data_IF_088602429807
#
_entry.id   IF_088602429807
#
_cell.length_a   1.000
_cell.length_b   1.000
_cell.length_c   1.000
_cell.angle_alpha   90.00
_cell.angle_beta   90.00
_cell.angle_gamma   90.00
#
_symmetry.space_group_name_H-M   'P 1'
#
loop_
_entity.id
_entity.type
_entity.pdbx_description
1 polymer ?
#
# COMPACT_ATOMS: atom_id res chain seq x y z
N UNK A 1 -4.95 5.08 -30.00
CA UNK A 1 -3.48 4.93 -30.45
C UNK A 1 -2.47 5.71 -29.57
N UNK A 2 -2.35 4.45 -28.78
CA UNK A 2 -0.94 4.58 -27.62
C UNK A 2 0.44 4.88 -28.30
N UNK A 3 1.33 5.84 -27.98
CA UNK A 3 2.79 6.22 -28.13
C UNK A 3 3.58 6.26 -27.38
N UNK A 4 4.73 5.52 -27.04
CA UNK A 4 5.95 5.64 -26.38
C UNK A 4 7.16 5.87 -26.52
N UNK A 5 8.05 6.86 -26.36
CA UNK A 5 9.01 7.31 -27.00
C UNK A 5 10.14 6.66 -25.82
N UNK A 6 11.60 5.97 -26.05
CA UNK A 6 12.70 5.88 -25.84
C UNK A 6 13.54 6.54 -26.24
N UNK A 7 13.97 7.94 -25.44
CA UNK A 7 15.22 8.69 -25.63
C UNK A 7 16.60 8.22 -24.35
N UNK A 8 17.69 8.27 -25.47
CA UNK A 8 18.71 8.34 -24.24
C UNK A 8 20.30 8.85 -25.24
N UNK A 9 20.92 9.99 -24.33
CA UNK A 9 21.99 10.80 -24.62
C UNK A 9 23.40 9.58 -25.05
N UNK A 10 23.23 8.47 -24.59
CA UNK A 10 24.40 7.68 -24.35
C UNK A 10 24.73 7.49 -25.93
N UNK A 11 25.75 7.89 -26.41
CA UNK A 11 26.11 7.04 -27.74
C UNK A 11 25.84 5.63 -28.36
N UNK A 12 25.60 4.54 -27.06
CA UNK A 12 25.84 3.17 -27.47
C UNK A 12 23.91 2.73 -27.56
N UNK A 13 23.39 4.08 -27.16
CA UNK A 13 21.70 3.71 -27.08
C UNK A 13 21.44 2.81 -28.45
N UNK A 14 21.58 2.90 -29.41
CA UNK A 14 21.14 1.74 -30.34
C UNK A 14 21.56 0.38 -30.05
N UNK A 15 22.86 -0.10 -29.17
CA UNK A 15 23.48 -1.06 -28.95
C UNK A 15 22.55 -1.53 -27.28
N UNK A 16 22.61 -0.54 -26.68
CA UNK A 16 21.68 -1.06 -25.37
C UNK A 16 20.03 -1.76 -25.77
N UNK A 17 19.69 -0.97 -26.23
CA UNK A 17 18.05 -1.96 -26.76
C UNK A 17 18.42 -2.48 -27.84
N UNK A 18 19.29 -2.96 -28.73
CA UNK A 18 19.60 -4.36 -29.46
C UNK A 18 18.89 -3.41 -31.00
N UNK A 19 18.86 -2.67 -31.29
CA UNK A 19 17.96 -2.07 -32.50
C UNK A 19 18.85 -1.34 -33.39
N UNK A 20 18.75 -1.72 -34.82
CA UNK A 20 20.00 -1.43 -35.67
C UNK A 20 19.12 0.00 -36.07
N UNK A 21 19.58 1.73 -35.98
CA UNK A 21 18.87 2.50 -36.54
C UNK A 21 18.81 2.36 -38.24
N UNK A 22 19.62 1.73 -38.76
CA UNK A 22 19.09 1.49 -40.51
C UNK A 22 18.22 0.40 -41.17
N UNK A 23 17.32 -0.31 -39.83
CA UNK A 23 16.50 -1.28 -39.67
C UNK A 23 14.82 -1.07 -40.11
N UNK A 24 14.87 0.06 -40.48
CA UNK A 24 13.66 0.69 -40.87
C UNK A 24 12.65 0.82 -39.72
N UNK A 25 11.07 -0.14 -40.20
CA UNK A 25 10.15 -0.19 -39.66
C UNK A 25 9.90 -1.71 -38.64
N UNK A 26 9.90 -1.70 -37.63
CA UNK A 26 9.92 -2.39 -36.66
C UNK A 26 8.28 -2.87 -36.25
N UNK A 27 8.10 -4.25 -36.70
CA UNK A 27 6.41 -4.83 -35.77
C UNK A 27 6.77 -6.03 -35.21
N UNK A 28 6.06 -5.88 -34.07
CA UNK A 28 5.85 -7.11 -33.30
C UNK A 28 4.08 -6.90 -33.14
N UNK A 29 3.57 -7.99 -32.63
CA UNK A 29 1.88 -8.77 -32.38
C UNK A 29 1.95 -7.75 -31.36
N UNK A 30 1.14 -7.26 -30.51
CA UNK A 30 0.45 -7.04 -29.15
C UNK A 30 -0.72 -7.01 -28.79
N UNK A 31 -1.27 -7.74 -28.44
CA UNK A 31 -2.36 -8.52 -28.07
C UNK A 31 -3.19 -8.48 -29.11
N UNK A 32 -4.14 -7.88 -29.80
CA UNK A 32 -5.27 -8.26 -30.66
C UNK A 32 -4.54 -6.98 -31.88
N UNK A 33 -3.81 -6.09 -32.00
CA UNK A 33 -3.05 -5.15 -32.34
C UNK A 33 -1.47 -5.63 -32.94
N UNK A 34 -1.41 -4.36 -33.85
CA UNK A 34 0.31 -4.40 -34.20
C UNK A 34 0.92 -3.00 -33.55
N UNK A 35 2.13 -3.37 -33.20
CA UNK A 35 2.87 -2.46 -32.29
C UNK A 35 4.73 -1.94 -33.42
N UNK A 36 4.79 -0.57 -33.91
CA UNK A 36 5.10 -0.36 -34.90
C UNK A 36 6.60 0.17 -33.64
N UNK A 37 7.85 -0.28 -34.29
CA UNK A 37 8.72 0.61 -33.47
C UNK A 37 9.73 1.21 -34.71
N UNK A 38 10.56 2.42 -34.37
CA UNK A 38 11.14 3.12 -35.34
C UNK A 38 12.30 4.32 -34.68
N UNK A 39 13.08 4.59 -35.47
CA UNK A 39 14.23 4.96 -35.06
C UNK A 39 13.75 6.67 -35.57
N UNK A 40 13.42 7.55 -35.01
CA UNK A 40 13.31 9.33 -35.59
C UNK A 40 14.73 10.03 -36.06
N UNK A 41 15.55 9.43 -35.06
CA UNK A 41 17.05 10.07 -34.49
C UNK A 41 17.85 9.02 -34.25
N UNK A 42 19.05 9.15 -33.97
CA UNK A 42 19.74 7.96 -33.59
C UNK A 42 19.91 8.20 -31.88
N UNK A 43 19.55 9.12 -31.20
CA UNK A 43 19.12 8.69 -29.93
C UNK A 43 17.53 8.65 -29.41
N UNK A 44 16.44 8.56 -30.42
CA UNK A 44 15.16 8.51 -29.89
C UNK A 44 14.58 7.10 -31.10
N UNK A 45 13.79 6.26 -30.05
CA UNK A 45 12.79 5.34 -30.48
C UNK A 45 11.67 5.16 -29.70
N UNK A 46 11.13 5.14 -31.08
CA UNK A 46 9.40 5.63 -30.76
C UNK A 46 9.29 4.02 -30.78
N UNK A 47 7.57 4.07 -30.49
CA UNK A 47 6.46 2.11 -30.37
C UNK A 47 5.30 3.36 -30.37
N UNK A 48 4.64 2.91 -31.71
CA UNK A 48 3.73 3.37 -31.64
C UNK A 48 2.51 1.76 -32.21
N UNK A 49 1.32 2.14 -30.89
CA UNK A 49 1.01 0.65 -31.40
C UNK A 49 -0.99 0.87 -32.09
N UNK A 50 -1.29 1.06 -33.11
CA UNK A 50 -2.28 0.29 -33.78
C UNK A 50 -3.02 -0.68 -33.17
N UNK A 51 -4.05 -0.87 -32.62
CA UNK A 51 -5.03 -1.65 -32.18
C UNK A 51 -6.10 -2.83 -33.46
N UNK A 52 -6.50 -3.77 -33.20
CA UNK A 52 -7.29 -3.86 -34.30
C UNK A 52 -8.43 -3.47 -34.31
N UNK A 53 -9.20 -3.29 -35.60
CA UNK A 53 -10.28 -2.71 -35.81
C UNK A 53 -11.24 -3.32 -35.71
N UNK A 54 -11.67 -4.25 -35.16
CA UNK A 54 -12.94 -5.21 -34.79
C UNK A 54 -12.71 -5.67 -33.43
N UNK A 55 -11.71 -5.85 -32.82
CA UNK A 55 -11.06 -6.52 -31.73
C UNK A 55 -10.77 -5.65 -30.38
N UNK A 56 -10.94 -5.63 -29.64
CA UNK A 56 -10.77 -4.55 -28.32
C UNK A 56 -8.75 -5.56 -27.63
N UNK A 57 -8.00 -5.29 -27.62
CA UNK A 57 -6.94 -5.36 -27.06
C UNK A 57 -6.69 -5.10 -25.24
N UNK A 58 -7.32 -4.25 -25.05
CA UNK A 58 -7.13 -3.76 -23.36
C UNK A 58 -8.83 -3.32 -23.02
N UNK A 59 -9.51 -4.48 -22.68
CA UNK A 59 -10.74 -4.67 -22.22
C UNK A 59 -11.18 -4.18 -20.99
N UNK A 60 -11.78 -3.18 -20.27
CA UNK A 60 -12.52 -2.88 -19.14
C UNK A 60 -12.94 -3.82 -18.73
N UNK A 61 -14.26 -4.55 -19.66
CA UNK A 61 -14.70 -6.18 -19.03
C UNK A 61 -14.39 -7.18 -19.80
N UNK A 62 -14.08 -8.21 -18.43
CA UNK A 62 -13.74 -9.58 -19.38
C UNK A 62 -14.27 -10.23 -20.64
N UNK A 63 -15.96 -9.59 -20.66
CA UNK A 63 -16.95 -10.09 -21.36
C UNK A 63 -17.26 -9.34 -22.71
N UNK A 64 -16.12 -7.79 -22.43
CA UNK A 64 -16.48 -7.41 -23.57
C UNK A 64 -15.48 -7.86 -25.05
N UNK A 65 -16.74 -7.43 -26.07
CA UNK A 65 -16.58 -8.25 -27.60
C UNK A 65 -16.44 -7.34 -28.57
N UNK A 66 -17.20 -6.44 -28.35
CA UNK A 66 -17.69 -5.54 -29.50
C UNK A 66 -17.37 -3.78 -29.35
N UNK A 67 -16.82 -3.14 -29.96
CA UNK A 67 -16.02 -1.97 -30.10
C UNK A 67 -17.53 -0.28 -30.21
N UNK A 68 -17.78 0.31 -28.97
CA UNK A 68 -18.54 0.91 -29.34
C UNK A 68 -17.88 2.73 -29.09
N UNK A 69 -16.82 2.28 -27.80
CA UNK A 69 -16.25 3.72 -27.32
C UNK A 69 -15.27 3.08 -26.20
N UNK A 70 -14.13 2.22 -26.34
CA UNK A 70 -13.43 2.03 -25.33
C UNK A 70 -12.06 2.68 -25.81
N UNK A 71 -11.57 3.21 -24.78
CA UNK A 71 -10.42 4.70 -24.82
C UNK A 71 -9.17 4.34 -24.74
N UNK A 72 -9.20 2.76 -23.94
CA UNK A 72 -8.19 2.56 -23.05
C UNK A 72 -7.23 2.28 -23.91
N UNK A 73 -7.56 1.84 -25.62
CA UNK A 73 -6.36 1.71 -26.61
C UNK A 73 -5.92 3.16 -26.65
N UNK A 74 -5.73 3.78 -26.51
CA UNK A 74 -5.59 5.02 -26.70
C UNK A 74 -4.19 5.77 -25.18
N UNK A 75 -4.78 5.05 -24.17
CA UNK A 75 -4.34 5.78 -22.92
C UNK A 75 -3.99 4.44 -21.94
N UNK A 76 -4.68 3.25 -21.76
CA UNK A 76 -3.92 2.35 -20.91
C UNK A 76 -2.47 2.23 -20.64
N UNK A 77 -2.21 2.40 -18.90
CA UNK A 77 -1.22 2.19 -18.56
C UNK A 77 -0.59 0.88 -18.81
N UNK A 78 -1.18 -0.09 -19.02
CA UNK A 78 -0.89 -1.69 -19.66
C UNK A 78 -0.27 -1.83 -20.84
N UNK A 79 -0.41 -0.56 -21.89
CA UNK A 79 0.39 -0.50 -23.08
C UNK A 79 1.90 -0.50 -23.08
N UNK A 80 2.21 0.67 -22.01
CA UNK A 80 3.42 0.97 -22.28
C UNK A 80 4.45 -0.27 -21.40
N UNK A 81 3.37 -1.00 -20.24
CA UNK A 81 4.48 -2.54 -20.34
C UNK A 81 4.46 -3.29 -20.85
N UNK A 82 3.55 -3.22 -22.23
CA UNK A 82 3.57 -4.56 -23.34
C UNK A 82 4.65 -3.77 -24.45
N UNK A 83 4.82 -2.83 -24.66
CA UNK A 83 5.61 -2.17 -25.51
C UNK A 83 7.19 -2.19 -24.69
N UNK A 84 7.05 -2.00 -23.60
CA UNK A 84 8.61 -2.70 -23.11
C UNK A 84 9.17 -3.87 -22.90
N UNK A 85 7.77 -4.89 -22.97
CA UNK A 85 8.29 -6.18 -23.21
C UNK A 85 8.75 -6.51 -24.93
N UNK A 86 7.94 -6.22 -25.59
CA UNK A 86 7.83 -6.76 -26.85
C UNK A 86 9.23 -5.74 -27.55
N UNK A 87 9.93 -4.36 -27.21
CA UNK A 87 10.55 -3.78 -27.99
C UNK A 87 11.90 -3.18 -27.16
N UNK A 88 11.68 -3.57 -25.60
CA UNK A 88 13.10 -3.41 -25.25
C UNK A 88 13.21 -4.47 -23.63
N UNK A 89 12.77 -6.12 -24.23
CA UNK A 89 12.74 -6.98 -23.13
C UNK A 89 14.58 -7.88 -22.93
N UNK A 90 15.34 -7.07 -23.84
CA UNK A 90 16.97 -7.58 -23.47
C UNK A 90 17.45 -6.44 -22.63
N UNK A 91 17.35 -4.93 -22.58
CA UNK A 91 17.67 -4.13 -21.40
C UNK A 91 16.72 -4.36 -20.66
N UNK A 92 16.12 -5.34 -20.25
CA UNK A 92 15.09 -5.44 -19.14
C UNK A 92 15.91 -6.78 -18.31
N UNK A 93 16.39 -7.43 -18.87
CA UNK A 93 17.01 -8.81 -18.40
C UNK A 93 18.12 -8.47 -17.84
N UNK A 94 19.50 -8.08 -18.44
CA UNK A 94 20.71 -7.61 -18.28
C UNK A 94 21.10 -6.27 -18.70
N UNK A 95 21.88 -5.40 -17.41
CA UNK A 95 22.79 -4.15 -17.49
C UNK A 95 23.87 -4.54 -18.57
N UNK A 96 23.95 -3.51 -19.68
CA UNK A 96 24.80 -3.92 -20.62
C UNK A 96 25.82 -2.55 -19.63
N UNK A 97 27.42 -3.15 -20.53
CA UNK A 97 28.55 -2.73 -19.39
C UNK A 97 28.75 -0.90 -20.45
N UNK A 98 28.05 -0.69 -21.21
CA UNK A 98 27.87 0.51 -21.39
C UNK A 98 27.02 1.51 -21.19
N UNK A 99 25.82 1.00 -20.14
CA UNK A 99 24.60 1.46 -19.56
C UNK A 99 25.78 2.32 -17.80
N UNK A 100 26.01 3.26 -18.40
CA UNK A 100 27.14 3.77 -17.36
C UNK A 100 26.37 5.25 -17.29
N UNK A 101 26.29 5.83 -15.67
CA UNK A 101 26.10 6.97 -15.04
C UNK A 101 25.92 7.96 -16.22
N UNK A 102 25.46 9.26 -15.96
CA UNK A 102 26.12 10.50 -16.42
C UNK A 102 25.36 11.01 -17.94
N UNK A 103 24.59 10.50 -18.36
CA UNK A 103 23.83 10.34 -19.49
C UNK A 103 22.16 10.27 -19.51
N UNK A 104 21.43 11.43 -20.06
CA UNK A 104 20.40 11.46 -19.64
C UNK A 104 19.24 10.42 -20.70
N UNK A 105 18.78 9.62 -19.63
CA UNK A 105 17.64 8.54 -20.30
C UNK A 105 16.29 9.03 -20.31
N UNK A 106 14.91 8.84 -21.45
CA UNK A 106 13.77 9.75 -21.12
C UNK A 106 12.74 8.51 -21.51
N UNK A 107 12.29 8.19 -20.62
CA UNK A 107 10.86 7.61 -20.74
C UNK A 107 9.49 8.60 -21.05
N UNK A 108 9.23 8.37 -22.36
CA UNK A 108 7.88 9.18 -22.31
C UNK A 108 6.83 8.55 -22.71
N UNK A 109 5.83 8.64 -22.31
CA UNK A 109 4.22 8.37 -22.46
C UNK A 109 3.49 9.62 -23.49
N UNK A 110 2.70 9.15 -24.19
CA UNK A 110 2.18 10.38 -24.78
C UNK A 110 0.92 10.46 -24.19
N UNK A 111 0.30 9.35 -23.94
CA UNK A 111 -0.92 9.40 -23.33
C UNK A 111 -1.22 8.29 -22.41
N UNK A 112 -1.83 8.29 -21.27
CA UNK A 112 -1.77 7.57 -20.00
C UNK A 112 -2.86 8.13 -19.48
N UNK A 113 -3.69 6.62 -18.71
CA UNK A 113 -4.41 7.47 -17.46
C UNK A 113 -4.17 7.23 -16.35
N UNK A 114 -4.18 8.49 -15.85
CA UNK A 114 -3.81 8.11 -14.39
C UNK A 114 -4.99 8.45 -13.23
N UNK A 115 -5.26 7.58 -12.88
CA UNK A 115 -6.86 7.53 -11.90
C UNK A 115 -6.15 8.17 -10.35
N UNK A 116 -5.36 8.29 -9.75
CA UNK A 116 -4.03 8.89 -8.78
C UNK A 116 -3.35 9.27 -8.54
N UNK A 117 -3.11 10.74 -9.67
CA UNK A 117 -1.55 11.71 -9.47
C UNK A 117 -0.85 11.81 -8.22
N UNK A 118 -1.59 11.08 -7.22
CA UNK A 118 -0.40 11.03 -5.72
C UNK A 118 0.61 9.68 -5.83
N UNK A 119 0.39 8.63 -6.98
CA UNK A 119 1.11 7.62 -7.32
C UNK A 119 2.67 8.65 -8.05
N UNK A 120 2.11 9.42 -8.90
CA UNK A 120 3.62 10.02 -9.36
C UNK A 120 4.36 11.10 -8.43
N UNK A 121 3.89 11.46 -7.47
CA UNK A 121 4.36 12.06 -6.14
C UNK A 121 5.35 11.25 -5.27
N UNK A 122 4.34 10.16 -4.94
CA UNK A 122 5.22 9.36 -4.05
C UNK A 122 6.26 8.64 -4.86
N UNK A 123 6.09 8.46 -5.98
CA UNK A 123 7.75 7.92 -7.02
C UNK A 123 8.04 8.85 -7.00
N UNK A 124 8.27 10.13 -7.39
CA UNK A 124 9.36 11.12 -6.93
C UNK A 124 9.95 11.25 -6.03
N UNK A 125 9.31 11.45 -4.91
CA UNK A 125 9.64 11.61 -3.43
C UNK A 125 10.42 10.31 -2.78
N UNK A 126 9.98 9.02 -3.36
CA UNK A 126 10.97 7.53 -3.02
C UNK A 126 11.92 7.36 -3.93
N UNK A 127 12.05 7.54 -5.11
CA UNK A 127 12.73 7.27 -5.92
C UNK A 127 13.70 8.77 -6.71
N UNK A 128 14.70 9.35 -5.75
CA UNK A 128 15.13 10.99 -5.94
C UNK A 128 15.62 11.00 -7.01
N UNK A 129 16.65 9.85 -7.63
CA UNK A 129 17.36 9.91 -8.82
C UNK A 129 16.72 9.98 -10.39
N UNK A 130 15.30 10.23 -9.94
CA UNK A 130 13.93 9.92 -11.20
C UNK A 130 13.36 11.37 -10.88
N UNK A 131 12.88 11.93 -12.70
CA UNK A 131 12.11 13.03 -12.60
C UNK A 131 10.90 12.98 -13.40
N UNK A 132 9.39 12.93 -12.58
CA UNK A 132 8.41 12.86 -13.22
C UNK A 132 7.76 13.80 -13.62
N UNK A 133 7.22 13.75 -14.68
CA UNK A 133 6.53 15.10 -15.15
C UNK A 133 5.20 14.62 -16.10
N UNK A 134 4.23 15.33 -15.79
CA UNK A 134 2.97 14.88 -15.80
C UNK A 134 2.15 15.81 -16.49
N UNK A 135 1.82 16.37 -17.98
CA UNK A 135 0.87 17.11 -18.22
C UNK A 135 -0.57 16.66 -18.68
N UNK A 136 -1.85 17.50 -17.93
CA UNK A 136 -2.68 17.37 -18.40
C UNK A 136 -2.89 17.33 -19.86
N UNK A 137 -4.03 16.16 -20.42
CA UNK A 137 -4.44 16.29 -21.94
C UNK A 137 -6.37 16.68 -21.68
N UNK A 138 -6.67 16.00 -21.26
CA UNK A 138 -8.19 15.59 -21.01
C UNK A 138 -8.61 14.68 -20.34
N UNK A 139 -9.88 14.50 -19.16
CA UNK A 139 -10.24 13.87 -18.27
C UNK A 139 -9.49 12.60 -17.79
N UNK A 140 -8.52 12.83 -16.93
CA UNK A 140 -7.49 11.49 -16.31
C UNK A 140 -6.73 10.81 -17.00
N UNK A 141 -6.48 11.72 -18.05
CA UNK A 141 -5.12 11.18 -19.48
C UNK A 141 -4.13 12.66 -19.34
N UNK A 142 -3.25 12.01 -19.63
CA UNK A 142 -1.66 12.68 -19.09
C UNK A 142 -0.71 11.94 -19.55
N UNK A 143 0.39 13.15 -21.08
CA UNK A 143 1.17 12.97 -21.07
C UNK A 143 2.09 12.22 -19.60
N UNK A 144 3.33 11.13 -20.10
CA UNK A 144 4.06 11.20 -18.76
C UNK A 144 5.25 11.21 -18.89
N UNK A 145 6.62 11.83 -18.58
CA UNK A 145 7.93 11.93 -19.07
C UNK A 145 8.89 11.55 -17.59
N UNK A 146 9.53 10.28 -18.01
CA UNK A 146 10.38 9.65 -16.75
C UNK A 146 11.45 10.16 -17.60
N UNK A 147 12.90 10.54 -16.55
CA UNK A 147 14.10 10.87 -16.17
C UNK A 147 14.95 10.42 -15.50
N UNK A 148 16.01 9.85 -15.77
CA UNK A 148 16.98 9.72 -15.07
C UNK A 148 18.43 10.05 -15.57
N UNK A 149 19.33 9.78 -14.97
CA UNK A 149 20.71 9.97 -15.18
C UNK A 149 21.53 8.90 -14.53
N UNK A 150 20.93 7.74 -14.11
CA UNK A 150 21.39 6.59 -13.57
C UNK A 150 21.66 5.66 -14.94
N UNK A 151 21.20 4.59 -15.25
CA UNK A 151 20.90 3.95 -16.46
C UNK A 151 19.40 3.75 -16.86
N UNK A 152 19.41 3.52 -18.52
CA UNK A 152 18.85 2.70 -19.39
C UNK A 152 17.81 1.55 -18.52
N UNK A 153 18.45 0.79 -18.35
CA UNK A 153 18.54 -0.11 -16.82
C UNK A 153 17.26 0.12 -16.23
N UNK A 154 17.80 0.55 -15.31
CA UNK A 154 16.94 1.27 -13.45
C UNK A 154 16.28 2.30 -14.50
N UNK A 155 15.87 3.35 -15.27
CA UNK A 155 15.21 3.76 -16.31
C UNK A 155 13.65 2.75 -16.41
N UNK A 156 13.92 1.69 -17.21
CA UNK A 156 12.86 0.54 -17.78
C UNK A 156 12.41 -0.03 -16.38
N UNK A 157 13.08 -0.54 -15.56
CA UNK A 157 12.33 -0.91 -14.54
C UNK A 157 11.44 -0.02 -14.01
N UNK A 158 11.70 1.25 -13.43
CA UNK A 158 11.15 2.37 -12.90
C UNK A 158 9.91 2.25 -13.36
N UNK A 159 10.28 3.31 -15.05
CA UNK A 159 8.15 2.98 -15.52
C UNK A 159 7.93 1.66 -15.85
N UNK A 160 8.68 0.63 -15.63
CA UNK A 160 7.32 -0.58 -15.50
C UNK A 160 6.43 -0.70 -14.74
N UNK A 161 7.42 -0.17 -13.68
CA UNK A 161 6.83 -0.14 -11.65
C UNK A 161 5.88 0.22 -12.04
N UNK A 162 6.04 1.61 -12.37
CA UNK A 162 4.99 2.66 -11.88
C UNK A 162 3.46 2.67 -12.70
N UNK A 163 4.08 2.27 -14.18
CA UNK A 163 3.43 1.73 -14.82
C UNK A 163 1.83 0.18 -14.37
N UNK A 164 2.71 0.06 -13.94
CA UNK A 164 2.49 -1.52 -13.09
C UNK A 164 1.28 -0.86 -11.73
N UNK A 165 1.41 -0.11 -11.31
CA UNK A 165 0.49 0.48 -10.03
C UNK A 165 -0.58 1.43 -10.69
N UNK A 166 -0.30 2.13 -11.58
CA UNK A 166 -0.99 3.09 -12.02
C UNK A 166 -2.01 1.98 -12.92
N UNK A 167 -2.06 0.94 -13.63
CA UNK A 167 -2.34 -0.06 -14.68
C UNK A 167 -3.86 -0.67 -13.15
N UNK A 168 -3.62 -0.70 -12.10
CA UNK A 168 -3.94 -1.40 -10.91
C UNK A 168 -4.96 -0.80 -10.67
N UNK A 169 -5.26 0.70 -10.70
CA UNK A 169 -6.42 1.65 -10.55
C UNK A 169 -6.96 2.36 -12.03
N UNK A 170 -6.61 1.69 -12.77
CA UNK A 170 -6.96 1.94 -14.26
C UNK A 170 -8.61 1.11 -14.39
N UNK A 171 -9.53 1.34 -15.24
CA UNK A 171 -10.38 0.54 -15.00
C UNK A 171 -10.15 -0.73 -15.92
N UNK A 172 -8.97 -1.39 -16.84
CA UNK A 172 -8.74 -2.60 -17.23
C UNK A 172 -8.59 -3.48 -16.08
N UNK A 173 -8.89 -4.89 -16.71
CA UNK A 173 -8.56 -6.43 -15.99
C UNK A 173 -7.18 -6.27 -16.23
N UNK A 174 -6.12 -6.55 -14.76
CA UNK A 174 -5.27 -6.82 -14.91
C UNK A 174 -4.79 -8.38 -14.48
N UNK A 175 -4.82 -9.26 -15.06
CA UNK A 175 -4.27 -10.46 -14.25
C UNK A 175 -3.42 -10.67 -13.78
N UNK A 176 -3.61 -10.80 -12.86
CA UNK A 176 -2.40 -11.27 -11.66
C UNK A 176 -1.71 -12.66 -11.68
N UNK A 177 -0.94 -12.81 -12.66
CA UNK A 177 -0.64 -14.46 -12.87
C UNK A 177 1.28 -14.52 -11.94
N UNK A 178 1.48 -15.70 -11.73
CA UNK A 178 2.72 -15.68 -11.40
C UNK A 178 3.66 -15.41 -11.91
N UNK A 179 3.56 -15.78 -13.48
CA UNK A 179 4.95 -14.98 -14.33
C UNK A 179 4.71 -13.83 -14.48
N UNK A 180 3.55 -12.73 -14.46
CA UNK A 180 3.61 -11.46 -14.16
C UNK A 180 4.25 -10.98 -12.24
N UNK A 181 3.87 -11.88 -11.41
CA UNK A 181 4.62 -11.37 -10.48
C UNK A 181 6.11 -11.76 -9.85
N UNK A 182 6.70 -12.61 -10.35
CA UNK A 182 8.01 -13.05 -10.61
C UNK A 182 8.68 -11.86 -11.59
N UNK A 183 8.10 -11.05 -12.92
CA UNK A 183 8.73 -10.15 -13.29
C UNK A 183 8.45 -9.30 -13.04
N UNK A 184 7.83 -8.97 -11.81
CA UNK A 184 7.41 -7.43 -12.00
C UNK A 184 8.54 -7.14 -9.54
N UNK A 185 8.22 -8.61 -8.89
CA UNK A 185 9.40 -8.48 -8.28
C UNK A 185 10.89 -8.09 -8.77
N UNK A 186 11.30 -8.99 -10.11
CA UNK A 186 12.49 -8.48 -10.17
C UNK A 186 12.72 -7.12 -10.68
N UNK A 187 11.68 -6.59 -11.54
CA UNK A 187 11.91 -4.74 -11.42
C UNK A 187 11.62 -4.56 -9.94
N UNK A 188 11.39 -4.63 -8.97
CA UNK A 188 11.15 -4.29 -7.87
C UNK A 188 12.39 -3.85 -7.42
N UNK A 189 13.67 -5.10 -7.58
CA UNK A 189 15.03 -5.67 -6.73
C UNK A 189 15.93 -5.23 -7.90
N UNK A 190 15.63 -5.29 -8.90
CA UNK A 190 16.70 -4.17 -10.04
C UNK A 190 16.58 -3.21 -9.78
N UNK A 191 15.41 -2.34 -9.23
CA UNK A 191 15.74 -0.57 -9.00
C UNK A 191 16.19 -0.02 -7.66
N UNK A 192 16.19 -1.26 -6.91
CA UNK A 192 16.33 -1.33 -5.49
C UNK A 192 14.98 -0.64 -4.71
N UNK A 193 14.22 -1.00 -5.06
CA UNK A 193 13.02 -0.14 -4.18
C UNK A 193 13.26 -0.14 -3.12
N UNK A 194 13.19 1.38 -2.56
CA UNK A 194 12.45 1.49 -0.80
C UNK A 194 11.68 0.84 -0.45
N UNK A 195 11.39 0.60 0.81
CA UNK A 195 9.97 0.08 2.13
C UNK A 195 9.38 -0.09 1.44
N UNK A 196 8.29 1.43 1.12
CA UNK A 196 7.08 1.89 0.81
C UNK A 196 6.98 0.86 -0.27
N UNK A 197 7.83 1.14 -1.49
CA UNK A 197 7.12 0.67 -3.06
C UNK A 197 6.94 -1.14 -2.91
N UNK A 198 7.83 -1.20 -2.07
CA UNK A 198 8.22 -2.85 -1.83
C UNK A 198 6.36 -3.17 -1.15
N UNK A 199 6.22 -2.57 0.22
CA UNK A 199 4.71 -2.88 0.94
C UNK A 199 3.51 -2.65 0.67
N UNK A 200 3.78 -1.36 -0.54
CA UNK A 200 2.23 -0.90 -1.76
C UNK A 200 2.03 -2.43 -2.58
N UNK A 201 3.40 -2.80 -2.92
CA UNK A 201 3.54 -3.87 -4.34
C UNK A 201 2.87 -4.88 -3.11
N UNK A 202 3.20 -5.79 -2.25
CA UNK A 202 2.70 -6.85 -1.48
C UNK A 202 0.84 -6.50 -1.24
N UNK A 203 0.71 -5.58 -1.05
CA UNK A 203 -0.84 -4.92 -0.27
C UNK A 203 -1.87 -5.21 -1.87
N UNK A 204 -1.01 -4.70 -2.84
CA UNK A 204 -1.69 -4.56 -4.15
C UNK A 204 -1.74 -5.63 -4.73
N UNK A 205 -0.86 -6.52 -4.75
CA UNK A 205 -0.63 -7.51 -6.11
C UNK A 205 0.24 -9.23 -4.94
N UNK A 206 0.06 -9.29 -3.59
CA UNK A 206 0.44 -10.35 -3.17
C UNK A 206 -1.35 -10.32 -2.38
N UNK A 207 -2.00 -10.19 -2.68
CA UNK A 207 -3.28 -10.08 -1.91
C UNK A 207 -3.91 -11.53 -1.22
N UNK A 208 -3.47 -12.85 -1.85
CA UNK A 208 -3.68 -14.34 -1.70
C UNK A 208 -2.43 -14.67 -0.43
N UNK A 209 -2.63 -14.84 0.37
CA UNK A 209 -1.91 -15.58 1.79
C UNK A 209 -0.85 -16.49 0.65
N UNK A 210 -1.04 -17.32 -0.07
CA UNK A 210 -0.34 -18.45 -0.73
C UNK A 210 0.78 -17.53 -1.73
N UNK A 211 0.43 -16.85 -2.49
CA UNK A 211 1.21 -16.15 -3.53
C UNK A 211 1.91 -14.57 -2.34
N UNK A 212 1.75 -14.44 -1.45
CA UNK A 212 2.40 -13.37 0.21
C UNK A 212 3.42 -14.69 0.51
N UNK A 213 3.47 -15.66 1.20
CA UNK A 213 3.93 -16.29 1.41
C UNK A 213 5.15 -17.23 0.51
N UNK A 214 4.60 -17.03 -0.71
CA UNK A 214 5.54 -17.73 -1.71
C UNK A 214 6.86 -16.32 -2.08
N UNK A 215 6.50 -14.87 -2.33
CA UNK A 215 6.68 -13.86 -3.18
C UNK A 215 7.57 -13.10 -2.05
N UNK A 216 7.09 -12.83 -0.75
CA UNK A 216 7.51 -12.56 0.88
C UNK A 216 9.28 -12.17 0.92
N UNK A 217 10.05 -13.39 0.67
CA UNK A 217 11.53 -13.28 0.70
C UNK A 217 12.05 -12.68 -0.09
N UNK A 218 11.84 -12.72 -1.44
CA UNK A 218 12.03 -12.23 -2.88
C UNK A 218 12.00 -10.54 -2.57
N UNK A 219 10.62 -9.93 -2.05
CA UNK A 219 10.05 -8.99 -2.23
C UNK A 219 11.14 -8.09 -1.24
N UNK A 220 10.90 -8.53 -0.27
CA UNK A 220 12.31 -8.20 1.28
C UNK A 220 13.43 -7.72 1.21
N UNK A 221 14.23 -8.13 -0.16
CA UNK A 221 15.64 -8.15 -0.95
C UNK A 221 15.97 -6.97 -1.11
N UNK A 222 16.76 -5.95 -0.85
CA UNK A 222 17.44 -4.76 -0.75
C UNK A 222 18.55 -4.53 -0.09
N UNK A 223 19.30 -3.68 -0.67
CA UNK A 223 20.46 -3.35 0.12
C UNK A 223 20.50 -2.28 0.96
N UNK A 224 19.59 -1.63 1.17
CA UNK A 224 19.03 -0.22 1.76
C UNK A 224 19.12 -0.55 3.38
N UNK A 225 18.22 -1.77 3.63
CA UNK A 225 17.88 -2.24 5.27
C UNK A 225 17.13 -3.14 5.20
N UNK A 226 17.05 -3.81 6.17
CA UNK A 226 16.55 -5.51 6.51
C UNK A 226 14.77 -4.66 7.06
N UNK A 227 14.37 -5.94 5.93
CA UNK A 227 12.79 -5.25 5.80
C UNK A 227 12.32 -6.80 6.28
N UNK A 228 10.50 -6.57 7.44
CA UNK A 228 9.99 -8.04 7.50
C UNK A 228 8.92 -7.02 7.08
N UNK A 229 7.79 -7.78 5.99
CA UNK A 229 6.67 -7.62 5.97
C UNK A 229 5.45 -8.67 5.99
N UNK A 230 4.36 -7.75 6.48
CA UNK A 230 3.26 -9.08 6.93
C UNK A 230 2.31 -9.24 6.27
N UNK A 231 1.29 -9.91 6.25
CA UNK A 231 0.39 -10.22 4.97
C UNK A 231 -0.86 -9.49 5.42
N UNK A 232 -0.91 -8.36 4.56
CA UNK A 232 -2.41 -7.66 4.43
C UNK A 232 -2.20 -6.08 4.41
N UNK A 233 -2.73 -5.21 5.27
CA UNK A 233 -2.80 -3.92 5.34
C UNK A 233 -2.28 -3.61 6.57
N UNK A 234 -1.79 -2.45 6.77
CA UNK A 234 -1.51 -2.04 8.42
C UNK A 234 -2.30 -2.83 9.41
N UNK A 235 -3.74 -2.18 8.93
CA UNK A 235 -4.91 -2.50 9.92
C UNK A 235 -5.28 -3.74 9.85
N UNK A 236 -5.11 -4.34 9.11
CA UNK A 236 -5.42 -6.09 8.95
C UNK A 236 -3.99 -6.73 9.51
N UNK A 237 -3.19 -6.21 9.89
CA UNK A 237 -1.86 -6.96 10.24
C UNK A 237 -1.87 -6.78 12.07
N UNK A 238 -2.43 -5.45 12.11
CA UNK A 238 -2.74 -4.82 13.80
C UNK A 238 -4.25 -6.10 14.32
N UNK A 239 -5.13 -5.87 13.40
CA UNK A 239 -6.42 -7.23 13.61
C UNK A 239 -6.02 -8.58 13.91
N UNK A 240 -4.94 -8.73 12.77
CA UNK A 240 -4.93 -9.88 13.17
C UNK A 240 -4.08 -10.29 14.11
N UNK A 241 -3.04 -9.15 14.68
CA UNK A 241 -2.38 -9.31 16.04
C UNK A 241 -3.21 -9.01 17.28
N UNK A 242 -4.34 -8.33 17.58
CA UNK A 242 -5.15 -8.16 18.48
C UNK A 242 -5.64 -9.59 18.11
N UNK A 243 -6.27 -9.93 17.32
CA UNK A 243 -7.28 -11.54 17.30
C UNK A 243 -6.01 -12.69 18.27
N UNK A 244 -4.90 -12.67 17.72
CA UNK A 244 -4.16 -13.29 18.34
C UNK A 244 -3.41 -13.44 19.62
N UNK A 245 -3.98 -12.30 20.24
CA UNK A 245 -4.31 -12.57 21.73
C UNK A 245 -5.46 -12.11 22.05
N UNK A 246 -6.53 -12.44 22.07
CA UNK A 246 -7.41 -12.47 22.50
C UNK A 246 -8.09 -13.49 22.79
N UNK A 247 -8.79 -13.78 24.09
CA UNK A 247 -8.82 -14.92 24.42
C UNK A 247 -9.98 -15.54 23.56
N UNK A 248 -11.80 -15.32 23.54
CA UNK A 248 -12.33 -14.94 22.87
C UNK A 248 -13.93 -15.81 23.96
N UNK A 249 -13.45 -15.85 25.30
CA UNK A 249 -13.71 -16.44 25.87
C UNK A 249 -14.49 -15.89 26.99
N UNK A 250 -14.84 -14.27 26.49
CA UNK A 250 -15.29 -13.36 27.49
C UNK A 250 -15.21 -12.59 26.47
N UNK A 251 -16.67 -11.28 27.51
CA UNK A 251 -17.01 -9.88 26.46
C UNK A 251 -15.76 -8.94 26.15
N UNK A 252 -15.57 -8.79 24.72
CA UNK A 252 -14.89 -7.59 24.50
C UNK A 252 -15.24 -6.04 24.56
N UNK A 253 -14.55 -5.02 25.12
CA UNK A 253 -14.90 -4.07 24.97
C UNK A 253 -13.75 -3.27 24.43
N UNK A 254 -14.32 -2.62 23.32
CA UNK A 254 -13.73 -1.90 21.93
C UNK A 254 -13.69 -0.55 22.18
N UNK A 255 -13.16 0.64 22.71
CA UNK A 255 -13.39 1.69 22.52
C UNK A 255 -12.58 2.51 21.40
N UNK A 256 -13.82 3.00 20.52
CA UNK A 256 -12.93 3.65 19.29
C UNK A 256 -13.52 2.88 18.45
N UNK A 257 -14.69 1.96 18.13
CA UNK A 257 -15.59 0.80 17.30
C UNK A 257 -15.05 1.54 15.88
N UNK A 258 -15.12 2.82 15.56
CA UNK A 258 -15.29 3.08 14.45
C UNK A 258 -16.38 2.20 13.33
N UNK A 259 -15.99 2.11 12.01
CA UNK A 259 -16.76 1.67 11.46
C UNK A 259 -17.26 -0.02 11.74
N UNK A 260 -16.73 -0.71 12.68
CA UNK A 260 -17.00 -1.97 12.93
C UNK A 260 -15.76 -3.17 12.45
N UNK A 261 -14.70 -1.90 11.86
CA UNK A 261 -14.00 -3.25 11.39
C UNK A 261 -13.36 -4.28 12.51
N UNK A 262 -13.32 -4.05 13.33
CA UNK A 262 -13.36 -5.15 14.34
C UNK A 262 -14.40 -5.45 15.18
N UNK A 263 -15.05 -4.68 15.31
CA UNK A 263 -16.41 -5.22 15.91
C UNK A 263 -17.14 -6.23 15.60
N UNK A 264 -17.32 -6.22 14.14
CA UNK A 264 -18.44 -7.63 13.38
C UNK A 264 -17.32 -8.56 13.20
N UNK A 265 -15.88 -8.52 12.89
CA UNK A 265 -15.58 -10.10 12.89
C UNK A 265 -15.31 -10.80 14.34
N UNK A 266 -15.29 -9.74 14.99
CA UNK A 266 -14.79 -10.34 16.59
C UNK A 266 -15.94 -10.81 17.04
N UNK A 267 -17.14 -9.93 17.18
CA UNK A 267 -18.38 -10.42 17.71
C UNK A 267 -19.23 -11.75 17.22
N UNK A 268 -18.43 -11.91 15.85
CA UNK A 268 -19.18 -13.21 15.11
C UNK A 268 -18.53 -14.46 15.43
N UNK A 269 -17.10 -14.14 16.39
CA UNK A 269 -16.14 -15.36 17.27
C UNK A 269 -16.76 -15.12 18.31
N UNK A 270 -17.49 -14.38 18.96
CA UNK A 270 -17.55 -14.44 20.77
C UNK A 270 -18.99 -14.72 20.72
N UNK A 271 -19.49 -16.09 22.02
CA UNK A 271 -20.79 -16.01 22.46
C UNK A 271 -21.27 -15.34 23.47
N UNK A 272 -20.26 -14.03 23.50
CA UNK A 272 -20.93 -13.42 24.84
C UNK A 272 -20.82 -12.11 23.94
N UNK A 273 -21.75 -10.86 25.03
CA UNK A 273 -21.41 -9.65 24.22
C UNK A 273 -19.89 -8.87 23.76
N UNK A 274 -20.29 -8.27 22.79
CA UNK A 274 -19.16 -7.46 22.17
C UNK A 274 -20.00 -5.80 22.41
N UNK A 275 -18.59 -5.21 23.38
CA UNK A 275 -19.08 -3.82 23.54
C UNK A 275 -18.42 -2.96 22.76
N UNK A 276 -18.97 -2.03 22.20
CA UNK A 276 -18.56 -1.42 21.07
C UNK A 276 -18.98 0.32 21.62
N UNK A 277 -18.00 1.07 21.39
CA UNK A 277 -18.12 2.10 22.17
C UNK A 277 -17.53 3.75 21.17
N UNK A 278 -18.18 4.26 20.62
CA UNK A 278 -17.80 5.29 19.68
C UNK A 278 -18.62 6.61 19.96
N UNK A 279 -17.47 7.80 19.74
CA UNK A 279 -18.53 9.45 20.21
C UNK A 279 -19.11 9.67 18.78
N UNK A 280 -19.18 9.46 17.62
CA UNK A 280 -19.33 8.99 16.18
C UNK A 280 -20.71 8.58 16.39
N UNK A 281 -21.64 9.09 16.45
CA UNK A 281 -22.87 8.61 16.38
C UNK A 281 -23.07 8.14 15.02
N UNK A 282 -22.69 8.39 14.14
CA UNK A 282 -23.25 8.06 12.43
C UNK A 282 -22.03 6.52 12.32
N UNK A 283 -21.02 6.65 12.75
CA UNK A 283 -20.21 5.54 13.20
C UNK A 283 -20.86 3.87 13.55
N UNK A 284 -21.64 4.43 15.03
CA UNK A 284 -22.38 3.39 15.36
C UNK A 284 -23.57 3.05 14.83
N UNK A 285 -24.19 3.96 14.15
CA UNK A 285 -25.40 3.76 13.40
C UNK A 285 -25.10 3.26 12.60
N UNK A 286 -23.71 2.78 11.63
CA UNK A 286 -23.51 2.21 10.67
C UNK A 286 -22.91 0.80 10.97
N UNK A 287 -22.74 0.73 12.26
CA UNK A 287 -21.94 -0.60 12.86
C UNK A 287 -23.41 -1.82 12.99
N UNK A 288 -24.64 -0.59 13.42
CA UNK A 288 -25.40 -1.68 13.75
C UNK A 288 -26.41 -1.82 12.68
N UNK A 289 -26.36 -1.15 11.42
CA UNK A 289 -26.54 -1.57 10.22
C UNK A 289 -26.07 -2.81 9.68
N UNK A 290 -24.32 -2.26 9.76
CA UNK A 290 -23.81 -3.94 9.39
C UNK A 290 -23.63 -4.87 10.00
N UNK A 291 -23.99 -4.86 11.15
CA UNK A 291 -24.04 -6.15 12.34
C UNK A 291 -25.85 -6.92 12.20
N UNK A 292 -26.72 -5.72 11.84
CA UNK A 292 -27.90 -6.13 11.15
C UNK A 292 -27.91 -7.49 9.95
N UNK A 293 -27.41 -6.31 8.87
CA UNK A 293 -26.80 -7.49 7.60
C UNK A 293 -26.23 -8.43 7.50
N UNK A 294 -25.13 -8.53 8.86
CA UNK A 294 -24.46 -10.02 9.18
C UNK A 294 -25.19 -10.78 9.88
N UNK A 295 -26.34 -10.74 10.38
CA UNK A 295 -26.49 -11.11 11.77
C UNK A 295 -25.85 -11.36 12.58
N UNK A 296 -25.27 -10.66 13.08
CA UNK A 296 -24.25 -10.20 14.21
C UNK A 296 -25.21 -9.84 15.31
N UNK A 297 -25.56 -10.10 15.99
CA UNK A 297 -26.63 -10.16 17.61
C UNK A 297 -26.37 -9.32 18.81
N UNK A 298 -25.13 -9.75 19.20
CA UNK A 298 -24.24 -9.37 20.29
C UNK A 298 -23.19 -8.56 20.42
N UNK A 299 -23.36 -7.66 19.28
CA UNK A 299 -22.75 -6.27 19.73
C UNK A 299 -24.08 -5.36 20.37
N UNK A 300 -23.37 -4.63 21.33
CA UNK A 300 -24.23 -3.65 22.19
C UNK A 300 -23.57 -2.59 22.30
N UNK A 301 -24.10 -1.39 21.53
CA UNK A 301 -23.10 -0.12 21.30
C UNK A 301 -23.49 1.33 22.24
N UNK A 302 -22.72 1.43 22.23
CA UNK A 302 -22.72 2.99 24.01
C UNK A 302 -21.87 4.35 23.11
N UNK A 303 -22.48 5.45 23.48
CA UNK A 303 -21.96 6.47 22.51
C UNK A 303 -20.77 7.37 23.38
N UNK A 304 -20.54 6.66 24.93
CA UNK A 304 -19.34 7.48 25.24
C UNK A 304 -18.76 6.03 26.21
N UNK A 305 -17.61 6.27 26.75
CA UNK A 305 -16.98 5.27 27.76
C UNK A 305 -17.95 5.68 29.52
N UNK A 306 -18.37 6.91 29.59
CA UNK A 306 -19.32 7.02 31.01
C UNK A 306 -20.58 6.30 30.49
N UNK A 307 -21.36 6.37 29.42
CA UNK A 307 -22.15 5.16 29.45
C UNK A 307 -22.26 3.94 29.43
N UNK A 308 -21.13 3.69 29.01
CA UNK A 308 -20.85 1.89 29.03
C UNK A 308 -20.18 1.64 30.30
N UNK A 309 -19.77 2.85 31.62
CA UNK A 309 -19.69 2.05 33.27
C UNK A 309 -21.26 2.71 33.56
N UNK A 310 -21.87 3.27 33.04
CA UNK A 310 -23.11 3.56 33.91
C UNK A 310 -23.66 2.28 33.83
N UNK A 311 -23.99 1.21 32.75
CA UNK A 311 -24.37 0.38 32.64
C UNK A 311 -23.34 -1.45 32.91
N UNK A 312 -22.19 -0.66 33.27
CA UNK A 312 -21.22 -1.86 33.11
C UNK A 312 -21.69 -2.51 34.21
N UNK A 313 -21.59 -4.20 34.50
CA UNK A 313 -22.46 -4.73 35.77
C UNK A 313 -21.10 -5.18 36.12
N UNK A 314 -19.77 -4.76 36.02
CA UNK A 314 -18.89 -5.53 37.09
C UNK A 314 -18.37 -6.58 36.13
N UNK A 315 -18.57 -7.46 34.87
CA UNK A 315 -17.81 -8.46 34.73
C UNK A 315 -16.76 -8.32 33.75
N UNK A 316 -16.06 -9.10 34.18
CA UNK A 316 -14.23 -9.45 33.45
C UNK A 316 -14.18 -9.37 31.90
N UNK A 317 -13.75 -8.23 31.28
CA UNK A 317 -13.53 -8.46 29.89
C UNK A 317 -12.32 -8.12 29.12
N UNK A 318 -11.82 -8.18 27.91
CA UNK A 318 -10.83 -7.67 27.33
C UNK A 318 -11.29 -6.20 26.81
N UNK A 319 -9.88 -5.55 26.47
CA UNK A 319 -10.51 -4.15 26.10
C UNK A 319 -9.70 -3.99 24.79
N UNK A 320 -9.92 -3.30 24.15
CA UNK A 320 -8.80 -3.10 22.83
C UNK A 320 -9.58 -1.63 22.92
N UNK A 321 -8.00 -0.93 22.47
CA UNK A 321 -8.15 0.90 22.56
C UNK A 321 -6.85 1.13 21.17
N UNK A 322 -7.80 0.25 19.95
CA UNK A 322 -6.51 0.74 18.73
C UNK A 322 -6.74 1.73 18.04
N UNK A 323 -5.82 3.15 17.69
CA UNK A 323 -5.36 4.10 17.45
C UNK A 323 -6.39 5.01 17.19
N UNK A 324 -6.75 5.40 18.49
CA UNK A 324 -7.52 6.66 19.58
C UNK A 324 -7.18 7.24 20.25
N UNK A 325 -5.91 6.83 20.98
CA UNK A 325 -5.15 8.10 21.87
C UNK A 325 -4.36 9.17 21.23
N UNK A 326 -3.91 8.78 20.07
CA UNK A 326 -3.74 9.76 18.95
C UNK A 326 -4.59 11.04 18.46
N UNK A 327 -5.67 11.03 18.32
CA UNK A 327 -6.74 11.03 18.05
C UNK A 327 -7.18 12.71 19.18
N UNK A 328 -6.93 12.07 20.68
CA UNK A 328 -6.73 13.11 21.67
C UNK A 328 -5.47 13.32 22.35
N UNK A 329 -5.77 15.01 23.00
CA UNK A 329 -4.57 15.31 23.70
C UNK A 329 -3.99 14.49 24.49
N UNK A 330 -2.76 14.31 24.71
CA UNK A 330 -2.28 13.44 25.62
C UNK A 330 -2.72 13.13 27.09
N UNK A 331 -3.35 14.06 27.56
CA UNK A 331 -3.70 14.51 29.01
C UNK A 331 -5.64 13.60 28.79
N UNK A 332 -5.82 13.56 28.08
CA UNK A 332 -7.22 13.14 27.68
C UNK A 332 -7.09 11.84 27.51
N UNK A 333 -5.90 11.25 26.73
CA UNK A 333 -5.42 9.90 26.63
C UNK A 333 -5.26 9.09 27.49
N UNK A 334 -4.41 10.04 28.36
CA UNK A 334 -4.09 9.24 30.03
C UNK A 334 -5.11 9.19 30.60
N UNK A 335 -5.90 10.10 31.06
CA UNK A 335 -7.39 10.35 32.00
C UNK A 335 -8.05 8.57 31.67
N UNK A 336 -8.34 9.02 30.06
CA UNK A 336 -9.37 7.34 29.25
C UNK A 336 -8.81 6.05 29.89
N UNK A 337 -7.11 6.04 29.62
CA UNK A 337 -7.15 4.63 30.29
C UNK A 337 -6.67 4.62 31.74
N UNK A 338 -6.58 5.72 32.09
CA UNK A 338 -6.45 5.42 33.74
C UNK A 338 -7.84 5.20 34.56
N UNK A 339 -8.90 5.30 33.49
CA UNK A 339 -10.50 5.90 33.96
C UNK A 339 -10.68 4.11 33.82
N UNK A 340 -10.19 3.65 32.49
CA UNK A 340 -10.85 2.33 31.82
C UNK A 340 -10.19 1.08 33.09
N UNK A 341 -8.76 1.36 33.33
CA UNK A 341 -8.12 0.81 34.56
C UNK A 341 -8.47 0.50 35.60
N UNK A 342 -8.91 1.56 36.62
CA UNK A 342 -9.40 2.24 37.72
C UNK A 342 -11.42 0.69 37.50
N UNK A 343 -12.28 1.23 37.15
CA UNK A 343 -13.62 1.30 36.57
C UNK A 343 -14.13 0.05 36.28
N UNK A 344 -13.15 -0.12 34.90
CA UNK A 344 -13.28 -1.93 34.03
C UNK A 344 -12.51 -2.97 35.07
N UNK A 345 -13.25 -4.09 35.50
CA UNK A 345 -12.77 -5.71 35.72
C UNK A 345 -12.22 -5.78 33.86
N UNK A 346 -10.91 -5.99 34.06
CA UNK A 346 -10.24 -6.80 32.10
C UNK A 346 -9.10 -8.35 32.87
N UNK A 347 -9.08 -8.67 31.82
CA UNK A 347 -8.07 -9.32 31.79
C UNK A 347 -7.13 -8.94 30.93
N UNK A 348 -6.95 -8.69 29.65
CA UNK A 348 -6.04 -8.01 28.99
C UNK A 348 -6.48 -6.72 28.68
N UNK A 349 -6.06 -5.46 28.60
CA UNK A 349 -6.12 -4.76 27.58
C UNK A 349 -5.00 -4.23 26.42
N UNK A 350 -5.45 -3.88 25.47
CA UNK A 350 -4.66 -3.60 24.78
C UNK A 350 -5.00 -2.43 23.91
N UNK A 351 -3.67 -1.43 24.12
CA UNK A 351 -3.56 -0.38 23.36
C UNK A 351 -2.69 -0.33 22.44
N UNK A 352 -3.41 0.40 20.79
CA UNK A 352 -1.94 0.47 19.97
C UNK A 352 -2.06 2.01 19.26
N UNK A 353 -0.92 2.47 18.92
CA UNK A 353 -0.92 3.85 18.53
C UNK A 353 0.09 3.78 17.14
N UNK A 354 0.16 4.88 16.37
CA UNK A 354 1.33 4.74 15.31
C UNK A 354 2.69 5.03 15.85
N UNK A 355 4.07 4.55 15.34
CA UNK A 355 5.00 4.52 15.92
C UNK A 355 5.54 5.78 14.80
N UNK A 356 5.84 7.04 15.66
CA UNK A 356 6.41 8.00 14.37
C UNK A 356 7.64 8.02 14.01
N UNK A 357 8.95 7.05 14.44
CA UNK A 357 9.54 6.81 13.99
C UNK A 357 9.90 5.87 13.10
N UNK A 358 8.75 5.65 12.65
CA UNK A 358 8.92 4.64 11.12
C UNK A 358 8.46 5.50 9.91
N UNK A 359 7.69 6.68 10.46
CA UNK A 359 7.20 7.68 9.36
C UNK A 359 8.54 8.15 8.37
N UNK A 360 9.93 8.22 8.78
CA UNK A 360 10.66 8.19 7.55
C UNK A 360 10.60 7.32 6.31
N UNK A 361 10.22 6.03 6.74
CA UNK A 361 9.86 5.12 5.66
C UNK A 361 8.47 5.15 4.88
N UNK A 362 7.83 6.23 4.71
CA UNK A 362 7.11 6.88 4.51
C UNK A 362 6.81 7.72 3.94
N UNK A 363 8.19 8.56 3.60
CA UNK A 363 9.06 9.52 3.09
C UNK A 363 8.25 10.98 4.11
N UNK A 364 7.40 10.67 5.43
CA UNK A 364 6.38 11.60 5.88
C UNK A 364 7.30 12.63 6.72
N UNK A 365 7.05 14.25 6.51
CA UNK A 365 7.96 14.62 7.78
C UNK A 365 6.72 14.99 8.80
N UNK A 366 5.69 14.79 8.84
CA UNK A 366 4.64 15.33 10.04
C UNK A 366 4.20 13.98 10.40
N UNK A 367 2.96 13.73 10.82
CA UNK A 367 1.81 12.84 11.77
C UNK A 367 1.55 11.95 9.82
N UNK A 368 1.24 10.77 10.19
CA UNK A 368 0.58 9.99 9.00
C UNK A 368 -0.96 10.79 9.02
N UNK A 369 -1.52 11.19 9.73
CA UNK A 369 -3.26 11.66 9.11
C UNK A 369 -3.10 13.06 10.28
N UNK A 370 -3.55 14.14 9.16
CA UNK A 370 -3.89 15.46 9.65
C UNK A 370 -4.81 15.62 10.65
N UNK A 371 -5.46 14.86 11.27
CA UNK A 371 -6.55 14.68 12.51
C UNK A 371 -5.36 14.25 14.02
N UNK A 372 -4.22 13.69 13.76
CA UNK A 372 -3.84 13.19 14.87
C UNK A 372 -3.17 14.44 15.83
N UNK A 373 -3.23 13.93 16.69
CA UNK A 373 -2.80 15.29 17.91
C UNK A 373 -1.67 15.51 18.07
N UNK A 374 -0.77 13.92 17.77
CA UNK A 374 0.40 13.76 18.35
C UNK A 374 0.68 12.10 17.73
N UNK A 375 1.77 12.32 17.55
CA UNK A 375 2.91 10.61 17.30
C UNK A 375 3.97 10.50 17.71
N UNK A 376 3.94 9.47 18.99
CA UNK A 376 5.29 9.14 19.69
C UNK A 376 6.15 8.34 18.67
N UNK A 377 7.32 8.51 18.92
CA UNK A 377 8.60 7.73 18.79
C UNK A 377 8.89 6.44 19.70
N UNK A 378 9.53 5.09 19.42
CA UNK A 378 8.71 4.43 20.32
C UNK A 378 9.33 4.34 22.13
N UNK A 379 10.25 5.12 21.84
CA UNK A 379 11.49 5.85 23.33
C UNK A 379 10.19 6.71 24.56
N UNK A 380 9.73 7.68 23.91
CA UNK A 380 8.73 8.23 24.00
C UNK A 380 7.41 7.64 24.83
N UNK A 381 6.98 6.64 23.39
CA UNK A 381 5.25 6.24 23.89
C UNK A 381 6.06 5.47 25.16
N UNK A 382 7.20 4.71 25.29
CA UNK A 382 7.32 3.55 26.38
C UNK A 382 7.60 3.97 27.52
N UNK A 383 8.07 5.65 28.12
CA UNK A 383 8.15 6.46 28.66
C UNK A 383 6.75 6.94 29.60
N UNK A 384 6.33 7.19 28.67
CA UNK A 384 4.81 7.88 28.70
C UNK A 384 3.71 6.38 29.41
N UNK A 385 3.88 5.29 28.97
CA UNK A 385 3.25 4.03 29.25
C UNK A 385 3.59 3.58 30.47
N UNK A 386 4.74 3.46 30.67
CA UNK A 386 5.67 3.01 31.99
C UNK A 386 5.20 4.18 33.37
N UNK A 387 4.73 5.66 33.28
CA UNK A 387 4.46 6.43 34.06
C UNK A 387 3.23 5.87 34.59
N UNK A 388 1.98 6.03 33.18
CA UNK A 388 0.50 5.59 33.47
C UNK A 388 0.66 4.13 34.25
N UNK A 389 1.06 3.37 33.82
CA UNK A 389 1.15 2.03 34.61
C UNK A 389 1.41 1.93 35.84
N UNK A 390 2.33 2.81 36.23
CA UNK A 390 2.84 2.79 37.68
C UNK A 390 1.80 3.21 38.22
N UNK A 391 1.37 4.42 38.08
CA UNK A 391 -0.18 5.17 38.44
C UNK A 391 -1.10 4.23 38.75
N UNK A 392 -1.82 3.19 37.96
CA UNK A 392 -2.67 2.21 37.62
C UNK A 392 -2.65 1.14 38.10
N UNK A 393 -1.40 1.29 38.76
CA UNK A 393 -0.67 -0.47 39.33
C UNK A 393 -1.18 -1.52 38.78
N UNK A 394 -0.86 -1.61 37.34
CA UNK A 394 -1.14 -2.74 36.50
C UNK A 394 0.45 -3.10 36.02
N UNK A 395 0.66 -3.73 35.48
CA UNK A 395 1.66 -4.79 34.33
C UNK A 395 1.57 -4.53 32.94
N UNK A 396 2.52 -4.24 32.03
CA UNK A 396 2.52 -3.91 31.13
C UNK A 396 4.04 -4.93 29.92
N UNK A 397 3.17 -5.52 28.92
CA UNK A 397 3.59 -5.85 28.11
C UNK A 397 4.03 -5.08 26.56
N UNK A 398 5.11 -4.49 26.45
CA UNK A 398 4.94 -3.81 25.23
C UNK A 398 5.44 -4.54 23.84
N UNK A 399 4.40 -4.19 22.47
CA UNK A 399 4.44 -4.68 21.65
C UNK A 399 4.54 -4.23 20.67
N UNK A 400 4.94 -4.46 19.36
CA UNK A 400 5.23 -4.30 17.82
C UNK A 400 4.53 -5.35 17.04
N UNK A 401 4.30 -4.31 15.72
CA UNK A 401 2.59 -4.76 15.00
C UNK A 401 3.19 -4.13 13.99
N UNK A 402 2.76 -4.92 12.44
CA UNK A 402 2.77 -5.27 11.31
C UNK A 402 4.17 -5.05 10.82
N UNK A 403 4.18 -4.12 9.66
CA UNK A 403 5.74 -4.44 8.74
C UNK A 403 6.77 -3.65 9.93
N UNK A 404 7.71 -3.93 9.03
CA UNK A 404 9.42 -3.58 10.00
C UNK A 404 10.56 -3.22 9.02
N UNK A 405 11.21 -2.10 9.46
CA UNK A 405 12.43 -1.64 9.00
C UNK A 405 13.29 -1.73 9.80
N UNK A 406 14.60 -2.50 9.84
CA UNK A 406 15.67 -2.56 10.78
C UNK A 406 15.07 -2.59 12.14
N UNK A 407 14.01 -3.49 12.01
CA UNK A 407 13.42 -4.01 13.36
C UNK A 407 11.95 -3.28 14.16
N UNK A 408 12.00 -2.11 13.85
CA UNK A 408 11.09 -0.83 13.50
C UNK A 408 9.86 -1.06 13.25
N UNK A 409 8.75 -1.40 14.24
CA UNK A 409 7.56 -1.44 13.73
C UNK A 409 6.11 -0.28 12.75
N UNK A 410 5.99 -0.47 11.68
CA UNK A 410 4.80 0.18 11.78
C UNK A 410 3.84 1.07 12.67
N UNK A 411 3.17 0.22 13.64
CA UNK A 411 2.70 0.23 14.61
C UNK A 411 3.12 0.01 15.87
N UNK A 412 3.21 0.35 16.96
CA UNK A 412 3.54 0.31 18.31
C UNK A 412 2.16 -0.45 19.53
N UNK A 413 2.37 -1.01 20.42
CA UNK A 413 1.21 -0.93 21.24
C UNK A 413 1.82 -1.43 22.58
N UNK A 414 0.93 -1.22 23.66
CA UNK A 414 0.95 -2.18 25.27
C UNK A 414 0.22 -2.86 25.64
N UNK A 415 0.24 -4.17 26.15
CA UNK A 415 -0.90 -4.97 26.71
C UNK A 415 -0.53 -5.25 28.31
N UNK A 416 -1.63 -4.59 28.40
CA UNK A 416 -1.74 -3.91 30.51
C UNK A 416 -2.97 -5.12 31.00
N UNK A 417 -2.25 -5.92 32.26
CA UNK A 417 -2.89 -6.55 32.82
C UNK A 417 -2.42 -5.95 34.36
N UNK A 418 -3.91 -6.35 35.19
CA UNK A 418 -4.19 -6.49 36.56
C UNK A 418 -3.06 -7.01 36.83
N UNK A 419 -2.15 -6.59 38.28
CA UNK A 419 -1.56 -7.05 38.89
C UNK A 419 -1.77 -8.09 39.70
N UNK A 420 -1.60 -9.57 39.49
CA UNK A 420 -2.12 -10.52 40.34
C UNK A 420 -2.59 -10.35 41.87
N UNK A 421 -3.28 -10.32 42.49
CA UNK A 421 -3.22 -10.47 44.14
C UNK A 421 -2.82 -11.82 44.58
#
# INVERSE_FOLDING_TARGET
>A
MAIVQLRSENPAFSYLIRKNPASGLTLRSVRKGIAYGWYSEASVYHVYFKDADNEVSYKQFAEERFEYLNVSRYNTPLFPLNAINEFFSTPMKTRDERDVEGYTHTFFINMIHIELVRYIEFFQKHVPDFSFDIRHHAHKSYALTIRTQKSLYDLLHVASVLCLFLATFGKEHLDISESILDKYIKSINAMDAPFYIRSLFARQFLNRREHFRKYKSQLEQTERYAIQLEYGSTGLQRRNFIASKLSFARPILDVGCGEGFYALPFAAKLAHCYYAVDIDEERLALVNRKAAAKEVDNIVLFPSVDAFLHDYNGEQVEIVLTEVIEHMSQDEARALILQLCRQVDFERFIITTPNADFNPYYELAGFRHDDHQWEMGQAVFQSWMHELVQEAAVQAEFVAIGDRVNGLPTTQGVILRKRGT
#
